data_IF_563662184260
#
_entry.id   IF_563662184260
#
_cell.length_a   1.000
_cell.length_b   1.000
_cell.length_c   1.000
_cell.angle_alpha   90.00
_cell.angle_beta   90.00
_cell.angle_gamma   90.00
#
_symmetry.space_group_name_H-M   'P 1'
#
loop_
_entity.id
_entity.type
_entity.pdbx_description
1 polymer ?
#
# COMPACT_ATOMS: atom_id res chain seq x y z
N UNK A 1 -5.48 5.20 -9.85
CA UNK A 1 -4.82 4.17 -9.23
C UNK A 1 -5.30 3.73 -8.04
N UNK A 2 -5.45 2.36 -7.70
CA UNK A 2 -5.92 2.12 -6.76
C UNK A 2 -5.44 1.74 -5.59
N UNK A 3 -5.50 2.66 -4.28
CA UNK A 3 -4.82 2.42 -3.31
C UNK A 3 -5.54 1.87 -1.83
N UNK A 4 -5.08 0.96 -1.04
CA UNK A 4 -5.38 0.53 -0.03
C UNK A 4 -5.08 0.86 1.44
N UNK A 5 -5.65 1.68 2.27
CA UNK A 5 -5.41 2.23 3.09
C UNK A 5 -5.95 1.44 5.06
N UNK A 6 -4.79 0.73 5.35
CA UNK A 6 -5.05 0.05 6.58
C UNK A 6 -4.38 0.72 8.09
N UNK A 7 -5.21 1.02 8.78
CA UNK A 7 -5.16 1.65 9.51
C UNK A 7 -5.99 1.12 11.04
N UNK A 8 -5.22 1.81 12.29
CA UNK A 8 -6.25 1.10 13.75
C UNK A 8 -7.27 1.74 14.12
N UNK A 9 -8.43 2.42 12.62
CA UNK A 9 -9.67 2.87 13.31
C UNK A 9 -9.62 4.56 14.01
N UNK A 10 -8.25 4.44 13.62
CA UNK A 10 -8.28 6.56 14.38
C UNK A 10 -7.99 7.64 13.11
N UNK A 11 -8.16 8.92 13.49
CA UNK A 11 -8.26 9.85 13.14
C UNK A 11 -7.30 10.29 12.00
N UNK A 12 -6.04 9.46 12.31
CA UNK A 12 -4.85 9.67 11.45
C UNK A 12 -5.21 8.73 10.19
N UNK A 13 -5.38 7.79 10.22
CA UNK A 13 -5.57 6.89 9.02
C UNK A 13 -6.66 7.41 8.03
N UNK A 14 -7.99 7.83 8.62
CA UNK A 14 -8.96 8.45 8.01
C UNK A 14 -8.40 9.96 7.33
N UNK A 15 -7.43 10.48 7.96
CA UNK A 15 -6.90 11.71 6.99
C UNK A 15 -5.99 11.29 6.25
N UNK A 16 -5.36 9.65 6.17
CA UNK A 16 -4.44 9.94 5.53
C UNK A 16 -5.27 9.22 3.80
N UNK A 17 -6.38 8.48 4.37
CA UNK A 17 -7.11 7.68 3.31
C UNK A 17 -7.54 9.46 2.60
N UNK A 18 -8.01 10.32 2.88
CA UNK A 18 -8.75 11.84 2.70
C UNK A 18 -7.56 12.53 1.71
N UNK A 19 -6.87 12.27 1.92
CA UNK A 19 -5.48 13.23 0.86
C UNK A 19 -4.82 12.24 0.33
N UNK A 20 -5.08 10.95 0.19
CA UNK A 20 -4.57 10.51 -1.05
C UNK A 20 -6.00 10.45 -1.79
N UNK A 21 -7.21 10.28 -0.89
CA UNK A 21 -8.14 10.22 -2.47
C UNK A 21 -8.26 12.02 -3.06
N UNK A 22 -7.86 12.74 -2.17
CA UNK A 22 -7.39 14.35 -3.04
C UNK A 22 -6.40 14.56 -3.91
N UNK A 23 -5.45 13.66 -3.77
CA UNK A 23 -4.44 13.53 -4.56
C UNK A 23 -4.80 12.51 -5.91
N UNK A 24 -6.13 12.40 -6.13
CA UNK A 24 -6.93 11.35 -7.35
C UNK A 24 -6.72 9.84 -7.53
N UNK A 25 -6.25 9.33 -5.76
CA UNK A 25 -6.15 7.87 -5.67
C UNK A 25 -7.41 6.94 -5.64
N UNK A 26 -7.98 6.02 -5.97
CA UNK A 26 -9.34 5.19 -5.71
C UNK A 26 -9.03 4.56 -4.48
N UNK A 27 -9.13 5.18 -3.38
CA UNK A 27 -9.12 4.54 -2.04
C UNK A 27 -10.03 3.81 -1.12
N UNK A 28 -9.51 2.86 -0.87
CA UNK A 28 -10.27 1.83 -0.15
C UNK A 28 -9.45 1.58 1.56
N UNK A 29 -10.75 1.97 2.57
CA UNK A 29 -9.89 1.81 4.01
C UNK A 29 -10.07 0.51 4.36
N UNK A 30 -9.12 -0.31 5.07
CA UNK A 30 -9.49 -0.96 6.28
C UNK A 30 -8.54 -1.23 7.55
N UNK A 31 -9.42 -1.95 8.79
CA UNK A 31 -8.89 -1.70 9.57
C UNK A 31 -7.71 -2.65 9.55
N UNK A 32 -6.68 -2.75 10.48
CA UNK A 32 -5.51 -3.34 10.83
C UNK A 32 -5.81 -4.82 11.92
N UNK A 33 -7.09 -5.30 11.29
CA UNK A 33 -7.65 -6.30 12.14
C UNK A 33 -7.31 -7.98 11.08
N UNK A 34 -6.81 -8.87 11.72
CA UNK A 34 -6.63 -10.02 11.10
C UNK A 34 -8.41 -10.87 11.48
N UNK A 35 -8.33 -11.50 10.43
CA UNK A 35 -8.08 -11.46 9.04
C UNK A 35 -8.56 -10.68 7.89
N UNK A 36 -9.44 -9.27 8.40
CA UNK A 36 -9.83 -8.78 8.06
C UNK A 36 -9.20 -7.86 6.55
N UNK A 37 -8.41 -7.22 7.08
CA UNK A 37 -7.47 -6.54 6.02
C UNK A 37 -6.89 -7.83 4.89
N UNK A 38 -6.24 -8.63 5.18
CA UNK A 38 -5.72 -9.92 4.41
C UNK A 38 -6.86 -10.15 3.38
N UNK A 39 -8.11 -10.36 3.92
CA UNK A 39 -9.14 -10.87 3.39
C UNK A 39 -9.36 -9.79 2.06
N UNK A 40 -9.80 -8.49 2.62
CA UNK A 40 -9.63 -7.32 2.04
C UNK A 40 -9.01 -7.05 0.61
N UNK A 41 -7.34 -7.92 0.57
CA UNK A 41 -6.76 -7.65 -0.52
C UNK A 41 -6.91 -9.09 -1.19
N UNK A 42 -7.32 -9.79 -0.78
CA UNK A 42 -7.78 -11.46 -1.21
C UNK A 42 -9.78 -11.64 -2.31
N UNK A 43 -10.10 -11.11 -1.78
CA UNK A 43 -11.73 -11.39 -1.93
C UNK A 43 -12.14 -10.91 -3.34
N UNK A 44 -13.01 -11.62 -4.25
CA UNK A 44 -13.20 -11.58 -5.77
C UNK A 44 -14.22 -10.31 -5.24
N UNK A 45 -14.54 -9.35 -5.92
CA UNK A 45 -14.86 -8.04 -5.99
C UNK A 45 -16.47 -8.19 -6.57
N UNK A 46 -16.84 -9.55 -7.09
CA UNK A 46 -17.93 -10.57 -7.65
C UNK A 46 -18.21 -11.36 -6.40
N UNK A 47 -19.45 -11.67 -6.51
CA UNK A 47 -20.17 -12.68 -6.08
C UNK A 47 -20.61 -13.61 -6.97
N UNK A 48 -20.02 -14.88 -6.62
CA UNK A 48 -19.88 -15.77 -7.55
C UNK A 48 -18.40 -16.36 -8.36
N UNK A 49 -17.76 -15.49 -8.52
CA UNK A 49 -15.76 -15.69 -9.40
C UNK A 49 -15.17 -16.38 -8.84
N UNK A 50 -15.23 -17.61 -8.95
CA UNK A 50 -13.48 -18.29 -8.45
C UNK A 50 -12.66 -17.64 -8.70
N UNK A 51 -12.30 -16.69 -9.78
CA UNK A 51 -11.17 -16.10 -9.76
C UNK A 51 -11.29 -14.55 -9.32
N UNK A 52 -10.16 -14.01 -8.46
CA UNK A 52 -9.93 -12.69 -8.80
C UNK A 52 -9.36 -11.91 -9.91
N UNK A 53 -10.35 -11.09 -10.51
CA UNK A 53 -9.63 -10.25 -12.11
C UNK A 53 -8.19 -9.46 -10.91
N UNK A 54 -6.67 -9.41 -11.38
CA UNK A 54 -5.71 -8.66 -11.20
C UNK A 54 -6.00 -7.25 -11.20
N UNK A 55 -7.46 -6.47 -11.66
CA UNK A 55 -8.14 -5.09 -12.01
C UNK A 55 -8.71 -5.02 -10.76
N UNK A 56 -9.20 -5.86 -9.72
CA UNK A 56 -9.57 -5.33 -8.73
C UNK A 56 -8.60 -5.25 -7.53
N UNK A 57 -7.09 -5.98 -7.52
CA UNK A 57 -6.23 -5.53 -6.40
C UNK A 57 -5.84 -4.14 -6.11
N UNK A 58 -5.42 -3.63 -5.04
CA UNK A 58 -4.76 -2.83 -4.63
C UNK A 58 -3.68 -2.69 -5.41
N UNK A 59 -3.26 -1.49 -6.71
CA UNK A 59 -2.03 -1.25 -7.15
C UNK A 59 -1.20 -0.72 -6.30
N UNK A 60 -1.26 -0.09 -4.65
CA UNK A 60 -0.05 -0.04 -3.80
C UNK A 60 -1.29 -0.21 -2.59
N UNK A 61 -0.45 -0.53 -1.37
CA UNK A 61 -0.98 -0.91 -0.08
C UNK A 61 0.03 0.08 1.04
N UNK A 62 -0.91 1.04 1.74
CA UNK A 62 -0.45 1.88 2.39
C UNK A 62 -0.78 1.53 4.18
N UNK A 63 -0.08 1.68 4.70
CA UNK A 63 -0.27 0.74 6.90
C UNK A 63 -0.13 2.11 7.44
N UNK A 64 -0.78 2.59 8.29
CA UNK A 64 -1.08 3.69 8.80
C UNK A 64 0.35 3.07 10.27
N UNK A 65 0.82 3.66 10.30
CA UNK A 65 1.92 3.21 11.52
C UNK A 65 1.81 3.70 13.10
N UNK A 66 1.50 5.48 13.07
CA UNK A 66 1.65 6.37 14.44
C UNK A 66 1.23 5.57 15.34
N UNK A 67 0.01 5.37 14.90
CA UNK A 67 -1.45 4.69 16.05
C UNK A 67 -0.69 3.69 16.99
N UNK A 68 -0.87 2.26 16.19
CA UNK A 68 0.28 1.28 16.75
C UNK A 68 0.97 0.53 15.92
N UNK A 69 2.52 0.90 16.41
CA UNK A 69 3.83 0.42 15.35
C UNK A 69 3.48 -1.04 15.53
N UNK A 70 3.37 -1.81 16.22
CA UNK A 70 3.25 -2.82 16.16
C UNK A 70 2.57 -3.72 15.25
N UNK A 71 1.13 -3.19 15.75
CA UNK A 71 -0.02 -4.01 14.62
C UNK A 71 0.24 -3.74 13.01
N UNK A 72 0.85 -2.37 12.79
CA UNK A 72 1.61 -2.26 11.78
C UNK A 72 2.62 -2.86 10.89
N UNK A 73 3.64 -3.18 11.51
CA UNK A 73 4.44 -3.58 10.89
C UNK A 73 4.37 -5.58 11.02
N UNK A 74 3.57 -5.89 11.44
CA UNK A 74 2.89 -7.22 11.39
C UNK A 74 2.18 -7.53 10.37
N UNK A 75 0.94 -6.46 10.13
CA UNK A 75 0.36 -6.16 8.63
C UNK A 75 1.03 -5.86 7.60
N UNK A 76 2.45 -5.15 7.66
CA UNK A 76 2.69 -4.37 6.52
C UNK A 76 4.08 -5.97 6.45
N UNK A 77 4.31 -6.59 7.21
CA UNK A 77 5.15 -8.11 7.17
C UNK A 77 3.83 -9.08 6.68
N UNK A 78 3.04 -9.51 7.40
CA UNK A 78 2.29 -10.05 6.11
C UNK A 78 1.72 -9.92 4.80
N UNK A 79 1.11 -8.63 4.72
CA UNK A 79 1.29 -8.09 3.23
C UNK A 79 2.19 -8.40 2.31
N UNK A 80 3.80 -7.61 2.48
CA UNK A 80 4.62 -7.91 1.79
C UNK A 80 5.37 -9.51 1.55
N UNK A 81 5.04 -10.27 2.28
CA UNK A 81 5.84 -11.24 2.61
C UNK A 81 4.90 -12.62 1.64
N UNK A 82 3.68 -12.62 2.09
CA UNK A 82 2.80 -13.38 1.28
C UNK A 82 2.73 -14.06 0.06
N UNK A 83 3.09 -15.03 -0.67
CA UNK A 83 3.43 -15.22 -2.05
C UNK A 83 2.31 -14.27 -2.74
N UNK A 84 1.49 -14.11 -2.34
CA UNK A 84 -0.22 -13.87 -3.30
C UNK A 84 -0.05 -12.20 -2.99
N UNK A 85 0.67 -11.57 -2.28
CA UNK A 85 0.57 -9.89 -2.10
C UNK A 85 2.01 -9.28 -2.49
N UNK A 86 3.00 -10.32 -1.82
CA UNK A 86 4.46 -9.50 -2.34
C UNK A 86 4.63 -9.20 -3.46
N UNK A 87 4.22 -9.22 -4.75
CA UNK A 87 4.28 -8.32 -5.95
C UNK A 87 3.42 -6.93 -5.61
N UNK A 88 2.81 -6.54 -4.40
CA UNK A 88 2.36 -5.50 -4.31
C UNK A 88 3.21 -4.36 -3.57
N UNK A 89 3.42 -3.54 -3.86
CA UNK A 89 4.14 -2.39 -3.40
C UNK A 89 3.38 -2.12 -1.64
N UNK A 90 4.34 -2.25 -0.59
CA UNK A 90 3.65 -2.01 0.62
C UNK A 90 4.80 -0.99 0.82
N UNK A 91 3.43 0.46 1.35
CA UNK A 91 4.40 2.10 2.34
C UNK A 91 3.80 1.47 3.69
N UNK A 92 4.84 1.38 4.42
CA UNK A 92 4.65 1.59 6.37
C UNK A 92 5.02 3.29 6.40
N UNK A 93 3.61 4.06 6.95
CA UNK A 93 3.93 4.93 7.37
C UNK A 93 4.06 5.85 8.55
N UNK A 94 5.04 6.61 8.62
CA UNK A 94 4.69 7.43 9.97
C UNK A 94 5.36 6.44 11.23
N UNK A 95 5.42 5.56 10.55
CA UNK A 95 6.49 4.41 11.55
C UNK A 95 7.41 5.40 12.82
N UNK A 96 8.02 4.86 13.85
CA UNK A 96 8.00 5.66 14.80
C UNK A 96 9.72 5.36 14.41
N UNK A 97 10.60 6.46 14.47
CA UNK A 97 12.46 5.74 13.97
C UNK A 97 13.37 5.08 15.15
N UNK A 98 12.86 5.02 16.56
CA UNK A 98 13.45 4.82 17.41
C UNK A 98 12.77 2.74 17.05
N UNK A 99 11.82 3.39 16.26
CA UNK A 99 11.21 1.58 16.54
C UNK A 99 11.69 1.03 14.62
N UNK A 100 11.93 1.39 14.02
CA UNK A 100 12.68 1.42 12.14
C UNK A 100 13.36 -0.03 12.53
N UNK A 101 14.11 -0.27 13.59
CA UNK A 101 14.54 -1.78 13.35
C UNK A 101 13.55 -2.97 13.58
N UNK A 102 12.60 -3.01 14.13
CA UNK A 102 12.01 -4.03 14.19
C UNK A 102 10.99 -4.11 13.15
N UNK A 103 10.66 -2.81 12.44
CA UNK A 103 9.84 -2.52 11.06
C UNK A 103 11.10 -3.17 10.29
N UNK A 104 12.30 -3.38 10.04
CA UNK A 104 13.42 -3.87 8.96
C UNK A 104 13.17 -4.52 9.17
N UNK A 105 13.11 -5.60 10.57
CA UNK A 105 12.77 -7.23 10.44
C UNK A 105 11.78 -7.71 10.05
N UNK A 106 10.65 -7.13 10.65
CA UNK A 106 9.46 -7.59 10.24
C UNK A 106 8.96 -7.69 9.10
N UNK A 107 8.74 -6.43 8.43
CA UNK A 107 8.40 -6.41 7.05
C UNK A 107 9.72 -5.51 6.34
N UNK A 108 10.20 -6.55 5.79
CA UNK A 108 11.46 -6.08 5.43
C UNK A 108 10.97 -5.68 3.50
N UNK A 109 10.36 -5.99 3.39
CA UNK A 109 9.97 -5.01 2.11
C UNK A 109 8.90 -4.06 1.96
N UNK A 110 8.40 -3.78 2.96
CA UNK A 110 7.87 -2.72 3.33
C UNK A 110 8.20 -1.07 3.47
N UNK A 111 8.13 -0.21 2.38
CA UNK A 111 8.84 0.59 2.53
C UNK A 111 8.51 1.65 3.34
N UNK A 112 9.50 2.06 4.34
CA UNK A 112 9.40 2.58 5.65
C UNK A 112 9.30 4.77 4.78
N UNK A 113 8.01 5.27 4.93
CA UNK A 113 8.06 6.70 4.60
C UNK A 113 7.24 7.72 5.05
N UNK A 114 7.53 8.78 5.33
CA UNK A 114 6.56 9.43 5.83
C UNK A 114 5.21 10.67 4.85
N UNK A 115 4.66 11.11 5.73
CA UNK A 115 3.24 10.98 4.50
C UNK A 115 3.74 12.08 3.17
N UNK A 116 4.56 12.99 3.06
CA UNK A 116 4.73 13.77 2.39
C UNK A 116 5.56 12.85 1.11
N UNK A 117 6.88 11.85 1.74
CA UNK A 117 7.43 11.22 1.02
C UNK A 117 6.46 10.18 0.19
N UNK A 118 5.24 9.17 0.62
CA UNK A 118 4.20 8.89 0.13
C UNK A 118 3.57 9.62 -1.12
N UNK A 119 2.68 10.68 -0.59
CA UNK A 119 1.93 11.93 -1.36
C UNK A 119 2.77 12.11 -2.52
N UNK A 120 4.09 12.27 -2.63
CA UNK A 120 5.15 12.85 -3.93
C UNK A 120 5.10 11.20 -4.61
N UNK A 121 5.72 9.92 -4.05
CA UNK A 121 5.57 8.88 -4.72
C UNK A 121 4.54 8.72 -5.56
N UNK A 122 3.00 8.48 -5.00
CA UNK A 122 1.92 8.72 -5.76
C UNK A 122 1.51 9.35 -6.74
N UNK A 123 2.09 10.86 -6.52
CA UNK A 123 1.61 12.11 -7.09
C UNK A 123 2.51 11.39 -8.86
N UNK A 124 4.15 11.02 -8.19
CA UNK A 124 4.83 10.39 -10.10
C UNK A 124 3.85 9.50 -10.44
N UNK A 125 3.89 8.66 -9.91
CA UNK A 125 2.75 7.14 -10.50
C UNK A 125 1.75 7.83 -11.01
N UNK A 126 0.95 9.04 -11.10
CA UNK A 126 -0.19 9.45 -11.02
C UNK A 126 -0.33 10.42 -12.31
N UNK A 127 0.96 11.33 -12.31
CA UNK A 127 1.49 11.94 -13.74
C UNK A 127 1.93 11.01 -14.98
N UNK A 128 1.15 12.00 -15.94
CA UNK A 128 1.13 11.03 -17.17
C UNK A 128 2.63 10.48 -17.54
N UNK A 129 3.21 11.02 -17.21
CA UNK A 129 4.26 10.72 -17.91
C UNK A 129 5.26 9.40 -17.06
N UNK A 130 5.36 8.89 -17.59
CA UNK A 130 6.02 7.61 -17.56
C UNK A 130 6.44 6.01 -18.73
N UNK A 131 5.70 6.26 -20.35
CA UNK A 131 5.26 5.58 -20.71
C UNK A 131 5.88 6.69 -22.57
N UNK A 132 7.31 6.65 -22.24
CA UNK A 132 7.62 7.35 -23.11
C UNK A 132 9.62 7.47 -22.83
N UNK A 133 10.52 6.58 -23.11
CA UNK A 133 10.70 5.90 -24.48
C UNK A 133 11.75 4.97 -24.14
N UNK A 134 11.87 3.61 -24.72
CA UNK A 134 13.31 3.08 -25.19
C UNK A 134 12.13 2.50 -26.49
N UNK A 135 12.42 3.24 -27.63
CA UNK A 135 12.10 2.64 -29.77
C UNK A 135 12.85 3.39 -30.00
N UNK A 136 14.36 3.12 -30.34
CA UNK A 136 14.75 3.42 -31.66
C UNK A 136 16.60 3.30 -31.13
N UNK A 137 17.12 1.48 -31.33
CA UNK A 137 17.57 1.91 -32.86
C UNK A 137 18.83 2.23 -33.27
N UNK A 138 20.02 1.64 -32.73
CA UNK A 138 20.87 1.29 -33.49
C UNK A 138 21.88 0.19 -33.98
N UNK A 139 21.02 -0.72 -34.58
CA UNK A 139 22.21 -1.27 -36.10
C UNK A 139 22.55 -0.33 -36.70
N UNK A 140 24.25 -0.32 -36.97
CA UNK A 140 24.85 -0.14 -37.90
C UNK A 140 26.55 -0.89 -37.58
#
# INVERSE_FOLDING_TARGET
MKVMVIHTGDARGAELAQRLAALGCEVSEQLAEWPGFFHAVHQPHTPGSLHRDPKDQPEVIVVEGSADPSTARECAGYLGETAFTRHIPVYLVDHPQDDEYRARRRAPRASLVTRGQLEQVLSEKLSPQGQAETVTGQTA
#
